data_IF_993773894913
#
_entry.id   IF_993773894913
#
_cell.length_a   1.000
_cell.length_b   1.000
_cell.length_c   1.000
_cell.angle_alpha   90.00
_cell.angle_beta   90.00
_cell.angle_gamma   90.00
#
_symmetry.space_group_name_H-M   'P 1'
#
loop_
_entity.id
_entity.type
_entity.pdbx_description
1 polymer ?
#
# COMPACT_ATOMS: atom_id res chain seq x y z
N UNK A 1 11.19 -20.74 -12.46
CA UNK A 1 9.58 -20.33 -11.46
C UNK A 1 9.73 -20.01 -10.13
N UNK A 2 9.87 -18.70 -9.77
CA UNK A 2 10.68 -18.77 -8.16
C UNK A 2 9.40 -18.92 -7.77
N UNK A 3 10.03 -19.41 -6.50
CA UNK A 3 9.74 -19.65 -5.02
C UNK A 3 9.11 -18.45 -4.02
N UNK A 4 10.00 -17.48 -4.77
CA UNK A 4 10.51 -16.33 -3.95
C UNK A 4 9.04 -15.29 -3.74
N UNK A 5 8.46 -15.46 -5.12
CA UNK A 5 7.52 -14.57 -4.80
C UNK A 5 6.00 -14.77 -3.68
N UNK A 6 5.80 -16.07 -4.05
CA UNK A 6 4.89 -16.40 -2.76
C UNK A 6 5.44 -16.78 -1.46
N UNK A 7 6.71 -16.96 -1.19
CA UNK A 7 7.53 -16.88 0.00
C UNK A 7 7.17 -15.38 0.33
N UNK A 8 7.59 -14.05 -0.38
CA UNK A 8 7.42 -13.03 0.10
C UNK A 8 6.42 -12.13 0.27
N UNK A 9 4.56 -12.50 -0.09
CA UNK A 9 3.47 -12.89 0.44
C UNK A 9 3.07 -13.67 1.76
N UNK A 10 3.67 -14.76 2.12
CA UNK A 10 3.78 -15.72 2.49
C UNK A 10 4.38 -14.60 3.93
N UNK A 11 6.06 -14.59 3.71
CA UNK A 11 6.29 -13.49 4.62
C UNK A 11 5.56 -11.88 5.07
N UNK A 12 4.37 -11.00 4.02
CA UNK A 12 3.84 -10.11 4.08
C UNK A 12 2.89 -10.69 5.29
N UNK A 13 2.10 -11.99 5.09
CA UNK A 13 0.92 -12.72 5.56
C UNK A 13 1.83 -12.99 7.49
N UNK A 14 2.50 -13.21 7.58
CA UNK A 14 3.33 -13.32 8.65
C UNK A 14 4.42 -12.16 8.72
N UNK A 15 4.35 -11.13 8.54
CA UNK A 15 5.38 -10.11 8.96
C UNK A 15 4.19 -9.30 10.07
N UNK A 16 5.40 -9.03 10.71
CA UNK A 16 5.05 -8.04 12.05
C UNK A 16 4.37 -6.70 11.42
N UNK A 17 3.36 -6.21 12.04
CA UNK A 17 2.61 -5.06 11.35
C UNK A 17 3.93 -4.32 10.89
N UNK A 18 4.64 -3.92 11.59
CA UNK A 18 5.81 -2.80 11.74
C UNK A 18 7.23 -2.92 10.58
N UNK A 19 6.90 -4.14 9.86
CA UNK A 19 7.83 -4.42 9.24
C UNK A 19 7.20 -3.99 7.63
N UNK A 20 5.29 -3.36 7.71
CA UNK A 20 4.26 -3.30 6.57
C UNK A 20 4.20 -1.94 7.00
N UNK A 21 4.76 -0.74 8.07
CA UNK A 21 4.57 0.58 8.27
C UNK A 21 5.40 1.24 7.44
N UNK A 22 4.83 2.22 6.35
CA UNK A 22 5.23 3.12 5.71
C UNK A 22 5.68 2.29 3.86
N UNK A 23 5.48 1.22 4.04
CA UNK A 23 5.29 0.29 2.71
C UNK A 23 3.76 0.96 1.91
N UNK A 24 3.46 1.83 1.00
CA UNK A 24 2.43 2.51 -0.07
C UNK A 24 2.39 1.25 -1.13
N UNK A 25 0.98 1.02 -1.04
CA UNK A 25 0.94 0.21 -2.76
C UNK A 25 0.89 1.32 -3.49
N UNK A 26 1.32 1.69 -4.91
CA UNK A 26 1.39 2.95 -5.93
C UNK A 26 0.60 2.04 -6.75
N UNK A 27 0.41 0.97 -7.38
CA UNK A 27 -0.20 0.59 -8.64
C UNK A 27 -0.33 -1.22 -8.27
N UNK A 28 -0.95 -1.80 -9.47
CA UNK A 28 -1.09 -2.98 -9.74
C UNK A 28 -1.19 -3.23 -10.87
N UNK A 29 -0.26 -3.70 -11.85
CA UNK A 29 -0.21 -3.91 -13.09
C UNK A 29 -0.28 -5.52 -13.24
N UNK A 30 -0.60 -5.82 -14.57
CA UNK A 30 -1.14 -7.04 -15.32
C UNK A 30 -0.73 -7.76 -16.30
N UNK A 31 -0.05 -6.48 -17.04
CA UNK A 31 0.01 -6.37 -18.73
C UNK A 31 1.56 -6.54 -18.72
N UNK A 32 2.54 -7.83 -19.17
CA UNK A 32 3.64 -8.49 -19.87
C UNK A 32 4.50 -9.27 -18.37
N UNK A 33 3.40 -9.53 -17.19
CA UNK A 33 3.29 -9.59 -16.04
C UNK A 33 2.34 -9.21 -14.81
N UNK A 34 2.85 -9.87 -14.10
CA UNK A 34 1.33 -9.59 -12.74
C UNK A 34 2.26 -9.08 -11.31
N UNK A 35 2.00 -7.76 -11.01
CA UNK A 35 3.01 -6.93 -9.72
C UNK A 35 2.33 -5.96 -9.07
N UNK A 36 3.09 -5.82 -7.98
CA UNK A 36 2.72 -4.50 -7.39
C UNK A 36 3.60 -3.63 -7.28
N UNK A 37 3.28 -2.30 -7.69
CA UNK A 37 4.37 -1.22 -7.21
C UNK A 37 4.31 -0.91 -5.74
N UNK A 38 5.48 -0.63 -4.85
CA UNK A 38 5.45 -0.13 -3.32
C UNK A 38 6.09 1.48 -3.58
N UNK A 39 5.71 2.26 -2.76
CA UNK A 39 6.66 3.28 -2.03
C UNK A 39 6.97 3.07 -0.76
N UNK A 40 8.02 2.94 -0.61
CA UNK A 40 8.56 2.47 0.55
C UNK A 40 9.90 3.19 0.54
N UNK A 41 10.17 4.45 1.99
CA UNK A 41 11.62 5.26 2.33
C UNK A 41 11.98 6.19 1.41
N UNK A 42 10.66 6.44 0.76
CA UNK A 42 11.20 7.76 -0.25
C UNK A 42 11.37 6.76 -1.94
N UNK A 43 11.20 5.49 -1.95
CA UNK A 43 12.22 4.83 -3.15
C UNK A 43 10.88 3.97 -3.39
N UNK A 44 10.82 3.49 -4.73
CA UNK A 44 10.20 2.73 -5.95
C UNK A 44 10.50 1.26 -5.43
N UNK A 45 9.50 0.09 -5.25
CA UNK A 45 10.17 -0.89 -5.25
C UNK A 45 8.73 -2.03 -6.32
N UNK A 46 9.31 -2.95 -5.73
CA UNK A 46 8.24 -3.78 -6.94
C UNK A 46 8.68 -4.97 -6.23
N UNK A 47 7.02 -6.13 -6.21
CA UNK A 47 6.73 -7.10 -5.63
C UNK A 47 6.33 -8.08 -7.46
N UNK A 48 7.18 -9.01 -7.25
CA UNK A 48 6.04 -9.93 -8.83
C UNK A 48 5.64 -10.87 -8.02
N UNK A 49 4.51 -10.74 -9.02
CA UNK A 49 3.07 -11.76 -9.00
C UNK A 49 3.23 -13.18 -9.41
N UNK A 50 3.31 -14.55 -9.09
CA UNK A 50 2.62 -15.45 -10.22
C UNK A 50 1.04 -15.81 -10.03
N UNK A 51 0.51 -16.71 -10.89
CA UNK A 51 -0.72 -16.89 -10.97
C UNK A 51 -1.10 -17.64 -9.48
N UNK A 52 -0.22 -18.16 -8.51
CA UNK A 52 -0.40 -18.72 -7.42
C UNK A 52 -0.95 -17.72 -6.30
N UNK A 53 0.02 -16.78 -6.85
CA UNK A 53 -0.51 -15.51 -5.80
C UNK A 53 -1.69 -14.52 -5.22
N UNK A 54 -2.33 -14.79 -4.32
CA UNK A 54 -3.67 -14.02 -4.09
C UNK A 54 -3.88 -12.56 -3.58
N UNK A 55 -3.77 -11.16 -3.95
CA UNK A 55 -4.04 -10.07 -3.32
C UNK A 55 -5.53 -9.97 -3.03
N UNK A 56 -5.29 -9.69 -1.72
CA UNK A 56 -6.86 -8.82 -1.64
C UNK A 56 -6.37 -7.06 -1.50
N UNK A 57 -7.25 -6.28 -2.24
CA UNK A 57 -7.67 -5.10 -1.92
C UNK A 57 -8.64 -4.80 -1.60
N UNK A 58 -8.39 -4.45 0.02
CA UNK A 58 -9.83 -3.43 0.69
C UNK A 58 -9.49 -1.73 0.03
N UNK A 59 -10.25 -1.78 -1.25
CA UNK A 59 -10.58 -0.03 -2.26
C UNK A 59 -11.02 0.67 -1.08
N UNK A 60 -10.38 1.75 -1.04
CA UNK A 60 -10.60 2.97 -0.44
C UNK A 60 -10.67 2.71 0.91
N UNK A 61 -10.40 3.81 1.84
CA UNK A 61 -10.70 4.00 3.48
C UNK A 61 -11.22 4.95 4.11
N UNK A 62 -12.13 4.90 4.34
CA UNK A 62 -12.77 6.22 5.74
C UNK A 62 -11.90 7.26 5.81
N UNK A 63 -10.82 7.12 6.38
CA UNK A 63 -9.83 7.84 7.53
C UNK A 63 -9.08 8.14 6.57
N UNK A 64 -8.96 8.27 4.78
CA UNK A 64 -7.98 8.81 4.06
C UNK A 64 -7.82 10.29 3.75
N UNK A 65 -6.82 10.89 4.31
CA UNK A 65 -6.32 12.19 3.95
C UNK A 65 -7.28 13.11 5.23
N UNK A 66 -7.56 12.57 6.41
CA UNK A 66 -7.95 12.85 7.53
C UNK A 66 -6.83 13.87 8.52
N UNK A 67 -7.47 15.51 8.33
CA UNK A 67 -6.43 15.71 9.18
C UNK A 67 -6.71 15.75 11.10
N UNK A 68 -5.38 15.87 11.59
CA UNK A 68 -5.51 15.85 13.44
C UNK A 68 -5.73 17.25 13.64
N UNK A 69 -6.93 17.10 14.20
CA UNK A 69 -7.12 18.88 15.20
C UNK A 69 -6.67 18.76 16.38
N UNK A 70 -6.75 20.04 17.00
CA UNK A 70 -6.31 20.27 18.28
C UNK A 70 -7.72 21.40 18.69
N UNK A 71 -7.33 21.66 20.21
CA UNK A 71 -8.59 22.09 21.03
C UNK A 71 -8.13 23.65 20.97
N UNK A 72 -7.18 24.50 20.42
CA UNK A 72 -7.02 25.20 19.93
C UNK A 72 -7.00 26.07 18.50
N UNK A 73 -6.42 25.01 17.78
CA UNK A 73 -6.98 25.24 15.80
C UNK A 73 -8.29 24.41 15.59
N UNK A 74 -8.67 24.77 14.64
CA UNK A 74 -10.02 23.83 13.83
C UNK A 74 -9.00 22.88 13.09
N UNK A 75 -9.37 21.79 12.82
CA UNK A 75 -8.66 20.98 11.40
C UNK A 75 -9.16 21.92 10.59
N UNK A 76 -7.90 21.99 9.55
CA UNK A 76 -7.91 22.58 8.30
C UNK A 76 -9.07 21.36 7.37
N UNK A 77 -10.28 22.58 6.81
CA UNK A 77 -11.20 21.85 5.82
C UNK A 77 -10.25 22.49 4.68
N UNK A 78 -10.08 21.14 3.84
CA UNK A 78 -9.37 21.01 2.88
C UNK A 78 -10.37 20.95 1.46
N UNK A 79 -10.94 21.47 0.72
CA UNK A 79 -11.79 21.20 0.01
C UNK A 79 -11.62 20.28 -1.59
N UNK A 80 -10.02 20.62 -1.50
CA UNK A 80 -9.62 20.03 -2.66
C UNK A 80 -9.36 18.14 -2.87
N UNK A 81 -10.18 17.61 -3.47
CA UNK A 81 -9.70 16.07 -3.78
C UNK A 81 -8.75 15.48 -3.59
N UNK A 82 -7.28 14.87 -2.73
CA UNK A 82 -6.19 14.55 -3.39
C UNK A 82 -6.80 13.31 -3.77
N UNK A 83 -5.85 12.15 -4.34
CA UNK A 83 -5.24 10.69 -4.54
C UNK A 83 -5.46 10.34 -2.99
N UNK A 84 -5.68 9.04 -2.94
CA UNK A 84 -5.54 8.14 -1.71
C UNK A 84 -4.33 8.60 -1.02
N UNK A 85 -4.25 9.06 0.51
CA UNK A 85 -2.97 9.53 1.54
C UNK A 85 -2.47 8.03 2.08
N UNK A 86 -3.52 6.98 2.07
CA UNK A 86 -3.47 5.76 2.84
C UNK A 86 -1.96 5.04 1.87
#
# INVERSE_FOLDING_TARGET
MSDKGALEIIHLFFASDEKLYDKRITNFFWQGGSGLQLLADGHTEFVDLTENDLVFITNGGCVENSSLSSQNPPASFHTEIKPSGG
#
